data_IF_223690575641
#
_entry.id   IF_223690575641
#
_cell.length_a   1.000
_cell.length_b   1.000
_cell.length_c   1.000
_cell.angle_alpha   90.00
_cell.angle_beta   90.00
_cell.angle_gamma   90.00
#
_symmetry.space_group_name_H-M   'P 1'
#
loop_
_entity.id
_entity.type
_entity.pdbx_description
1 polymer ?
#
# COMPACT_ATOMS: atom_id res chain seq x y z
N UNK A 1 8.42 -6.45 12.22
CA UNK A 1 7.41 -5.87 11.74
C UNK A 1 8.32 -5.40 10.14
N UNK A 2 9.30 -4.77 10.32
CA UNK A 2 10.17 -4.38 9.30
C UNK A 2 10.00 -5.39 7.89
N UNK A 3 10.24 -6.41 7.79
CA UNK A 3 9.55 -7.03 6.36
C UNK A 3 8.15 -6.28 6.13
N UNK A 4 7.45 -5.40 6.77
CA UNK A 4 5.81 -5.15 6.29
C UNK A 4 5.98 -4.05 6.20
N UNK A 5 7.11 -3.06 6.58
CA UNK A 5 7.15 -2.11 6.25
C UNK A 5 7.97 -1.92 4.94
N UNK A 6 9.02 -2.61 4.74
CA UNK A 6 9.74 -2.37 3.50
C UNK A 6 8.49 -3.21 2.31
N UNK A 7 7.79 -3.67 2.38
CA UNK A 7 6.78 -4.19 1.36
C UNK A 7 5.90 -3.32 0.87
N UNK A 8 5.75 -1.78 2.28
CA UNK A 8 4.63 -0.92 2.06
C UNK A 8 5.75 -0.20 1.18
N UNK A 9 7.06 0.30 1.28
CA UNK A 9 7.99 0.91 0.65
C UNK A 9 7.99 0.43 -0.43
N UNK A 10 8.64 -0.48 -0.87
CA UNK A 10 8.18 -1.00 -2.13
C UNK A 10 7.11 -1.19 -2.70
N UNK A 11 5.99 -1.51 -2.49
CA UNK A 11 4.83 -1.08 -3.09
C UNK A 11 4.28 0.01 -3.37
N UNK A 12 4.54 0.91 -2.81
CA UNK A 12 4.70 2.68 -3.59
C UNK A 12 5.58 2.74 -4.18
N UNK A 13 6.79 2.58 -4.31
CA UNK A 13 8.04 3.17 -5.18
C UNK A 13 7.32 2.31 -6.22
N UNK A 14 7.22 0.97 -6.42
CA UNK A 14 6.43 0.76 -7.50
C UNK A 14 5.25 0.91 -8.08
N UNK A 15 4.53 1.48 -7.64
CA UNK A 15 3.52 2.49 -7.91
C UNK A 15 3.69 4.11 -8.35
N UNK A 16 4.96 4.24 -8.33
CA UNK A 16 4.98 5.47 -8.96
C UNK A 16 6.09 5.32 -9.98
N UNK A 17 7.00 3.87 -10.06
CA UNK A 17 7.24 3.76 -11.42
C UNK A 17 6.19 2.82 -12.58
N UNK A 18 5.04 2.43 -11.99
CA UNK A 18 4.41 1.90 -13.12
C UNK A 18 3.10 3.07 -13.50
N UNK A 19 3.01 4.22 -13.11
CA UNK A 19 2.92 5.66 -13.59
C UNK A 19 1.58 6.26 -12.40
N UNK A 20 2.15 5.95 -11.70
CA UNK A 20 0.78 7.01 -10.85
C UNK A 20 0.92 8.50 -10.40
N UNK A 21 1.58 8.96 -11.19
CA UNK A 21 1.59 10.41 -11.60
C UNK A 21 0.62 10.48 -12.53
N UNK A 22 0.80 9.78 -13.51
CA UNK A 22 -0.53 10.04 -14.65
C UNK A 22 -1.70 9.61 -14.19
N UNK A 23 -2.00 8.91 -13.29
CA UNK A 23 -3.35 8.42 -13.25
C UNK A 23 -3.92 9.44 -12.07
N UNK A 24 -2.88 10.19 -11.48
CA UNK A 24 -3.79 11.23 -10.35
C UNK A 24 -3.79 12.07 -10.78
N UNK A 25 -2.69 12.83 -12.13
CA UNK A 25 -2.69 14.04 -13.06
C UNK A 25 -4.60 14.01 -13.61
N UNK A 26 -4.64 12.88 -14.31
CA UNK A 26 -5.75 12.42 -15.13
C UNK A 26 -6.88 12.47 -13.99
N UNK A 27 -6.76 12.17 -12.89
CA UNK A 27 -7.93 12.42 -11.45
C UNK A 27 -8.20 13.68 -11.46
N UNK A 28 -7.05 14.67 -11.28
CA UNK A 28 -7.25 16.50 -10.81
C UNK A 28 -7.69 16.75 -11.82
N UNK A 29 -7.70 16.48 -12.99
CA UNK A 29 -8.11 16.88 -14.38
C UNK A 29 -9.35 16.31 -14.37
N UNK A 30 -10.23 15.67 -13.70
CA UNK A 30 -11.92 16.25 -13.21
C UNK A 30 -12.28 17.15 -12.90
N UNK A 31 -11.74 17.93 -12.11
CA UNK A 31 -11.97 18.82 -10.98
C UNK A 31 -12.99 18.40 -10.10
N UNK A 32 -12.72 16.96 -9.39
CA UNK A 32 -13.85 16.53 -8.73
C UNK A 32 -13.66 17.77 -7.07
N UNK A 33 -14.98 17.43 -6.86
CA UNK A 33 -14.84 18.08 -5.21
C UNK A 33 -13.74 17.20 -4.35
N UNK A 34 -12.95 18.16 -3.95
CA UNK A 34 -11.63 17.64 -2.86
C UNK A 34 -12.32 16.89 -2.16
N UNK A 35 -13.56 16.52 -1.16
CA UNK A 35 -14.49 16.12 -0.61
C UNK A 35 -14.48 14.41 -0.88
N UNK A 36 -14.87 14.20 -2.05
CA UNK A 36 -14.77 12.79 -2.33
C UNK A 36 -13.68 11.57 -1.75
N UNK A 37 -14.19 10.40 -1.31
CA UNK A 37 -13.32 9.87 -0.63
C UNK A 37 -12.09 9.19 -1.69
N UNK A 38 -12.70 9.42 -2.97
CA UNK A 38 -11.93 8.88 -4.38
C UNK A 38 -10.25 10.21 -3.52
N UNK A 39 -10.39 11.30 -3.43
CA UNK A 39 -9.29 12.23 -3.13
C UNK A 39 -8.83 12.19 -1.81
N UNK A 40 -9.40 11.08 -1.24
CA UNK A 40 -8.36 11.13 0.33
C UNK A 40 -7.66 9.61 0.47
N UNK A 41 -7.84 9.18 -1.08
CA UNK A 41 -7.28 7.46 -0.69
C UNK A 41 -5.39 7.79 -1.22
N UNK A 42 -5.22 7.07 -0.14
CA UNK A 42 -3.61 7.12 0.29
C UNK A 42 -2.86 6.84 -1.62
N UNK A 43 -2.20 7.56 -1.28
CA UNK A 43 -1.37 7.83 -2.74
C UNK A 43 -1.30 9.42 -3.43
N UNK A 44 -3.19 9.26 -3.71
CA UNK A 44 -3.80 10.39 -4.18
C UNK A 44 -2.79 11.74 -3.36
N UNK A 45 -3.23 12.19 -2.14
CA UNK A 45 -3.07 13.77 -1.68
C UNK A 45 -0.98 13.70 -1.63
N UNK A 46 -0.56 12.62 -1.49
CA UNK A 46 1.08 12.61 -1.95
C UNK A 46 1.58 12.93 -2.84
N UNK A 47 0.95 12.06 -3.80
CA UNK A 47 1.31 12.87 -5.31
C UNK A 47 0.72 14.09 -5.53
N UNK A 48 -0.45 14.25 -5.45
CA UNK A 48 -1.23 15.64 -6.05
C UNK A 48 -0.22 16.79 -5.12
N UNK A 49 0.24 16.65 -3.97
CA UNK A 49 1.53 17.77 -3.43
C UNK A 49 2.66 17.77 -4.31
N UNK A 50 3.50 16.93 -4.94
CA UNK A 50 4.44 16.85 -5.62
C UNK A 50 4.01 17.41 -6.58
N UNK A 51 3.04 16.92 -7.73
CA UNK A 51 2.06 18.00 -8.62
C UNK A 51 1.64 18.89 -8.44
N UNK A 52 1.72 19.76 -7.14
CA UNK A 52 1.74 21.00 -7.01
C UNK A 52 3.12 21.79 -6.88
N UNK A 53 4.02 20.98 -6.66
CA UNK A 53 5.37 21.09 -6.40
C UNK A 53 5.25 21.76 -4.75
N UNK A 54 4.39 21.04 -3.85
CA UNK A 54 4.46 21.30 -2.85
C UNK A 54 5.69 20.83 -1.86
N UNK A 55 6.34 19.52 -2.33
CA UNK A 55 7.26 18.54 -2.24
C UNK A 55 7.83 17.78 -3.14
N UNK A 56 9.10 17.43 -3.36
CA UNK A 56 10.06 16.42 -4.01
C UNK A 56 9.21 15.41 -4.22
N UNK A 57 9.57 14.48 -4.95
CA UNK A 57 9.02 12.93 -5.43
C UNK A 57 9.31 12.00 -4.35
N UNK A 58 10.67 11.97 -4.22
CA UNK A 58 10.94 11.25 -2.57
C UNK A 58 10.12 11.55 -1.33
N UNK A 59 10.12 12.66 -1.23
CA UNK A 59 9.29 13.54 0.02
C UNK A 59 8.00 12.66 -0.60
N UNK A 60 7.30 12.89 -1.55
CA UNK A 60 6.15 12.14 -1.79
C UNK A 60 5.61 10.31 -1.72
N UNK A 61 7.21 10.06 -1.86
CA UNK A 61 7.46 8.67 -1.68
C UNK A 61 7.52 8.19 -0.10
N UNK A 62 8.35 9.01 0.38
CA UNK A 62 8.18 8.33 1.91
C UNK A 62 7.17 8.73 2.60
N UNK A 63 6.17 10.35 2.25
CA UNK A 63 5.15 10.14 2.68
C UNK A 63 3.66 9.29 2.47
N UNK A 64 3.58 8.66 1.54
CA UNK A 64 3.30 7.66 0.86
C UNK A 64 3.18 5.83 1.24
N UNK A 65 4.46 6.26 0.92
CA UNK A 65 4.72 4.70 2.07
C UNK A 65 4.22 4.78 3.48
N UNK A 66 4.90 5.72 4.43
CA UNK A 66 3.87 5.87 5.79
C UNK A 66 2.45 5.89 5.56
N UNK A 67 1.81 6.30 5.08
CA UNK A 67 1.05 6.79 4.82
C UNK A 67 0.13 4.85 4.35
N UNK A 68 0.65 4.06 3.88
CA UNK A 68 0.47 3.10 3.89
C UNK A 68 0.86 1.73 4.99
N UNK A 69 1.67 2.58 5.53
CA UNK A 69 2.41 1.71 7.28
C UNK A 69 1.13 1.69 7.95
N UNK A 70 0.63 3.19 7.86
CA UNK A 70 -0.23 3.54 8.76
C UNK A 70 -1.35 2.73 8.91
N UNK A 71 -1.93 2.75 7.67
CA UNK A 71 -3.26 2.00 7.32
C UNK A 71 -3.01 0.82 7.45
N UNK A 72 -1.84 -0.36 7.26
CA UNK A 72 -1.56 -1.99 8.03
C UNK A 72 -1.46 -2.30 9.04
N UNK A 73 -1.30 -0.92 9.90
CA UNK A 73 -1.46 -0.94 11.20
C UNK A 73 -3.01 -0.58 11.93
N UNK A 74 -3.77 -0.11 11.16
CA UNK A 74 -4.95 0.04 11.64
C UNK A 74 -5.80 -1.36 11.37
N UNK A 75 -5.51 -1.67 9.86
CA UNK A 75 -5.99 -3.09 9.47
C UNK A 75 -5.64 -3.95 10.62
N UNK A 76 -4.48 -4.09 10.84
CA UNK A 76 -4.33 -5.37 11.97
C UNK A 76 -4.65 -5.16 13.28
N UNK A 77 -4.51 -4.24 13.63
CA UNK A 77 -5.28 -3.30 14.81
C UNK A 77 -6.82 -3.80 15.04
N UNK A 78 -7.60 -3.56 13.79
CA UNK A 78 -8.96 -4.11 13.67
C UNK A 78 -8.90 -5.83 13.61
N UNK A 79 -8.31 -6.08 12.64
CA UNK A 79 -8.68 -7.63 13.00
C UNK A 79 -8.36 -8.53 13.84
N UNK A 80 -7.87 -7.72 14.64
CA UNK A 80 -7.17 -7.53 16.40
C UNK A 80 -8.52 -7.90 17.23
N UNK A 81 -9.37 -6.78 16.95
CA UNK A 81 -9.69 -6.69 18.00
C UNK A 81 -11.14 -6.35 18.01
N UNK A 82 -11.91 -6.49 16.58
CA UNK A 82 -13.07 -6.04 15.93
C UNK A 82 -13.85 -6.64 14.60
N UNK A 83 -12.78 -8.40 14.31
CA UNK A 83 -12.96 -9.55 13.20
C UNK A 83 -14.18 -9.87 14.37
N UNK A 84 -14.97 -10.62 13.65
CA UNK A 84 -16.29 -11.41 14.00
C UNK A 84 -15.44 -12.69 14.16
N UNK A 85 -16.29 -13.22 15.53
CA UNK A 85 -15.61 -14.34 16.02
C UNK A 85 -15.47 -15.86 15.19
N UNK A 86 -16.57 -15.77 14.32
CA UNK A 86 -17.09 -16.78 13.43
C UNK A 86 -16.09 -17.08 11.68
N UNK A 87 -15.30 -15.98 11.60
CA UNK A 87 -14.37 -15.73 10.44
C UNK A 87 -13.79 -17.22 10.83
N UNK A 88 -13.09 -17.75 10.01
CA UNK A 88 -12.36 -18.42 9.83
C UNK A 88 -10.80 -18.22 9.64
N UNK A 89 -9.88 -18.82 11.12
CA UNK A 89 -8.30 -18.56 11.20
C UNK A 89 -7.71 -19.52 10.55
N UNK A 90 -6.73 -18.81 9.39
CA UNK A 90 -5.95 -19.66 8.72
C UNK A 90 -4.85 -19.71 9.71
N UNK A 91 -4.47 -20.68 10.37
CA UNK A 91 -2.35 -20.52 10.46
C UNK A 91 -1.88 -20.20 9.55
N UNK A 92 -1.05 -19.42 9.59
CA UNK A 92 0.38 -19.13 8.35
C UNK A 92 1.10 -20.68 8.50
N UNK A 93 0.39 -21.14 7.29
CA UNK A 93 1.48 -22.32 7.14
C UNK A 93 3.31 -21.42 6.95
N UNK A 94 3.87 -21.25 7.46
CA UNK A 94 5.63 -20.78 7.03
C UNK A 94 5.90 -21.87 5.48
N UNK A 95 5.44 -21.90 4.52
CA UNK A 95 5.62 -22.85 3.49
C UNK A 95 7.18 -21.64 3.22
N UNK A 96 8.48 -22.31 3.47
CA UNK A 96 9.25 -22.44 3.08
C UNK A 96 9.25 -22.53 1.35
N UNK A 97 9.25 -21.71 0.48
CA UNK A 97 9.11 -22.35 -0.70
C UNK A 97 10.41 -22.95 -1.45
N UNK A 98 11.43 -22.60 -0.78
CA UNK A 98 12.59 -23.63 -1.23
C UNK A 98 12.67 -25.08 -0.92
N UNK A 99 11.75 -25.28 0.34
CA UNK A 99 11.08 -26.84 0.45
C UNK A 99 10.35 -27.33 -0.30
N UNK A 100 9.19 -26.50 -0.59
CA UNK A 100 8.20 -26.63 -1.65
C UNK A 100 8.22 -27.05 -3.04
N UNK A 101 9.75 -26.17 -3.33
CA UNK A 101 9.99 -26.66 -4.75
C UNK A 101 10.89 -27.41 -5.17
N UNK A 102 11.80 -27.77 -3.81
CA UNK A 102 12.58 -28.75 -3.50
C UNK A 102 12.14 -30.56 -3.73
N UNK A 103 10.85 -30.26 -2.75
CA UNK A 103 10.09 -31.71 -3.27
C UNK A 103 9.43 -31.77 -4.74
N UNK A 104 9.11 -30.79 -4.89
CA UNK A 104 8.43 -30.77 -6.33
C UNK A 104 9.35 -31.17 -7.70
N UNK A 105 10.70 -30.78 -6.82
CA UNK A 105 11.80 -31.45 -8.02
C UNK A 105 12.42 -32.72 -8.06
N UNK A 106 11.98 -33.12 -6.78
CA UNK A 106 12.53 -34.67 -6.29
C UNK A 106 11.65 -35.31 -7.41
N UNK A 107 11.40 -35.77 -8.76
CA UNK A 107 10.49 -36.90 -9.83
C UNK A 107 11.68 -36.72 -10.47
#
# INVERSE_FOLDING_TARGET
REWLYDRCDRRFAAMLDAGALNEVTALLARDLDPALPVMRAIGVPEVAACLRSECTLDEARTRGAQATRNYAKRQFTWFRRQSPPDWPRTETVDCDSSVLFASLLRN
#
